data_IF_195909667228
#
_entry.id   IF_195909667228
#
_cell.length_a   1.000
_cell.length_b   1.000
_cell.length_c   1.000
_cell.angle_alpha   90.00
_cell.angle_beta   90.00
_cell.angle_gamma   90.00
#
_symmetry.space_group_name_H-M   'P 1'
#
loop_
_entity.id
_entity.type
_entity.pdbx_description
1 polymer ?
#
# COMPACT_ATOMS: atom_id res chain seq x y z
N UNK A 1 -35.38 10.90 19.02
CA UNK A 1 -34.82 10.48 17.67
C UNK A 1 -33.79 10.43 17.86
N UNK A 2 -32.82 8.91 17.12
CA UNK A 2 -31.75 8.29 17.32
C UNK A 2 -31.01 9.01 16.13
N UNK A 3 -30.21 10.01 16.45
CA UNK A 3 -28.97 10.53 15.83
C UNK A 3 -28.36 9.41 15.34
N UNK A 4 -28.21 8.36 14.42
CA UNK A 4 -27.51 7.67 14.05
C UNK A 4 -25.92 7.79 14.10
N UNK A 5 -25.27 7.36 14.51
CA UNK A 5 -23.59 7.56 14.08
C UNK A 5 -23.04 8.34 13.06
N UNK A 6 -22.89 9.25 13.39
CA UNK A 6 -21.49 9.80 12.50
C UNK A 6 -20.64 9.26 11.55
N UNK A 7 -21.54 9.56 10.63
CA UNK A 7 -20.55 9.38 9.19
C UNK A 7 -19.33 9.86 9.36
N UNK A 8 -18.62 9.77 10.21
CA UNK A 8 -17.03 10.29 9.87
C UNK A 8 -16.58 9.54 8.88
N UNK A 9 -15.75 10.45 7.76
CA UNK A 9 -15.47 9.95 7.03
C UNK A 9 -14.13 8.47 6.71
N UNK A 10 -14.38 7.45 6.21
CA UNK A 10 -13.96 6.13 6.55
C UNK A 10 -12.33 6.79 6.29
N UNK A 11 -11.46 6.18 7.19
CA UNK A 11 -9.57 6.16 7.05
C UNK A 11 -9.26 5.58 5.67
N UNK A 12 -8.68 5.91 4.77
CA UNK A 12 -8.40 6.02 3.64
C UNK A 12 -7.75 4.31 3.49
N UNK A 13 -7.54 3.75 4.60
CA UNK A 13 -7.61 2.15 4.75
C UNK A 13 -9.09 1.24 4.77
N UNK A 14 -9.62 1.95 5.95
CA UNK A 14 -11.34 1.64 5.62
C UNK A 14 -11.54 1.21 4.43
N UNK A 15 -11.74 2.75 4.11
CA UNK A 15 -12.11 2.36 2.49
C UNK A 15 -12.01 1.79 1.61
N UNK A 16 -10.64 1.48 1.63
CA UNK A 16 -9.64 0.65 0.68
C UNK A 16 -10.26 -0.66 1.18
N UNK A 17 -10.56 -0.99 2.39
CA UNK A 17 -11.05 -2.13 3.06
C UNK A 17 -12.12 -2.83 2.40
N UNK A 18 -13.27 -1.45 2.47
CA UNK A 18 -14.87 -1.93 1.90
C UNK A 18 -14.63 -2.14 0.59
N UNK A 19 -13.35 -1.69 -0.38
CA UNK A 19 -13.34 -1.82 -1.93
C UNK A 19 -13.18 -3.22 -2.13
N UNK A 20 -12.28 -3.85 -1.20
CA UNK A 20 -11.67 -4.76 -1.37
C UNK A 20 -12.84 -5.91 -1.19
N UNK A 21 -14.20 -5.66 -0.72
CA UNK A 21 -15.15 -6.13 -0.59
C UNK A 21 -16.67 -5.84 -1.64
N UNK A 22 -16.42 -5.21 -2.14
CA UNK A 22 -17.78 -4.40 -3.04
C UNK A 22 -17.17 -4.79 -4.24
N UNK A 23 -16.26 -4.76 -4.49
CA UNK A 23 -15.28 -4.67 -5.68
C UNK A 23 -14.49 -5.96 -6.06
N UNK A 24 -14.62 -7.15 -5.38
CA UNK A 24 -13.61 -8.13 -5.28
C UNK A 24 -13.57 -8.49 -6.70
N UNK A 25 -13.59 -8.08 -7.85
CA UNK A 25 -12.87 -8.57 -9.41
C UNK A 25 -12.29 -6.84 -10.06
N UNK A 26 -12.25 -6.09 -8.91
CA UNK A 26 -10.97 -4.80 -9.16
C UNK A 26 -9.91 -4.75 -8.46
N UNK A 27 -10.39 -5.00 -6.81
CA UNK A 27 -9.55 -5.14 -5.95
C UNK A 27 -8.97 -6.36 -5.59
N UNK A 28 -7.77 -6.79 -5.68
CA UNK A 28 -7.41 -8.23 -4.71
C UNK A 28 -6.24 -7.84 -3.84
N UNK A 29 -6.37 -8.51 -2.78
CA UNK A 29 -5.72 -8.77 -1.21
C UNK A 29 -4.03 -9.27 -1.77
N UNK A 30 -4.33 -10.15 -2.83
CA UNK A 30 -3.08 -11.15 -3.50
C UNK A 30 -2.43 -10.85 -4.27
N UNK A 31 -3.25 -10.83 -5.67
CA UNK A 31 -2.72 -10.72 -7.14
C UNK A 31 -3.27 -9.29 -7.46
N UNK A 32 -2.66 -8.07 -6.97
CA UNK A 32 -3.12 -6.65 -7.25
C UNK A 32 -2.96 -6.91 -8.49
N UNK A 33 -3.67 -5.82 -9.56
CA UNK A 33 -3.81 -5.75 -10.92
C UNK A 33 -3.48 -4.57 -11.21
N UNK A 34 -2.61 -3.95 -12.43
CA UNK A 34 -2.88 -2.74 -12.80
C UNK A 34 -4.50 -2.31 -13.14
N UNK A 35 -5.13 -1.30 -12.18
CA UNK A 35 -6.19 -0.28 -12.54
C UNK A 35 -6.11 0.45 -13.81
N UNK A 36 -7.28 0.90 -13.88
CA UNK A 36 -8.04 1.99 -15.27
C UNK A 36 -7.71 2.90 -15.07
N UNK A 37 -6.73 3.48 -15.97
CA UNK A 37 -6.48 5.33 -15.77
C UNK A 37 -7.25 5.78 -15.52
N UNK A 38 -7.86 6.68 -14.46
CA UNK A 38 -8.96 7.29 -14.22
C UNK A 38 -10.26 6.97 -13.28
N UNK A 39 -9.78 5.60 -12.66
CA UNK A 39 -10.95 4.97 -12.27
C UNK A 39 -11.34 5.27 -10.74
N UNK A 40 -10.13 6.41 -10.25
CA UNK A 40 -10.59 7.54 -9.15
C UNK A 40 -12.30 8.33 -9.53
N UNK A 41 -12.72 8.52 -10.83
CA UNK A 41 -13.55 9.15 -10.87
C UNK A 41 -14.67 8.23 -11.67
N UNK A 42 -14.80 7.00 -12.11
CA UNK A 42 -15.95 6.41 -11.70
C UNK A 42 -16.07 5.71 -10.10
N UNK A 43 -15.25 6.11 -9.48
CA UNK A 43 -15.21 5.17 -7.84
C UNK A 43 -15.74 6.62 -7.35
N UNK A 44 -16.07 8.09 -7.65
CA UNK A 44 -16.59 8.94 -7.06
C UNK A 44 -17.69 8.98 -7.53
N UNK A 45 -18.46 8.79 -8.86
CA UNK A 45 -19.95 8.72 -9.39
C UNK A 45 -20.71 7.74 -8.56
N UNK A 46 -20.17 6.37 -7.74
CA UNK A 46 -20.19 5.15 -7.37
C UNK A 46 -20.45 5.68 -5.78
N UNK A 47 -19.27 6.37 -5.03
CA UNK A 47 -19.47 6.40 -3.96
C UNK A 47 -19.74 7.96 -3.75
N UNK A 48 -20.48 8.07 -2.48
CA UNK A 48 -20.70 9.22 -2.19
C UNK A 48 -19.78 9.96 -1.24
N UNK A 49 -17.80 9.85 -1.45
CA UNK A 49 -17.26 10.41 -0.97
C UNK A 49 -16.47 11.46 -1.72
N UNK A 50 -15.72 12.37 -0.97
CA UNK A 50 -14.93 13.73 -1.99
C UNK A 50 -14.48 12.77 -2.48
N UNK A 51 -13.61 13.01 -3.86
CA UNK A 51 -12.47 13.06 -4.63
C UNK A 51 -11.66 12.99 -3.93
N UNK A 52 -10.61 13.88 -2.99
CA UNK A 52 -9.66 13.77 -2.23
C UNK A 52 -9.66 12.71 -1.44
N UNK A 53 -10.65 11.78 -0.81
CA UNK A 53 -10.31 10.82 0.36
C UNK A 53 -10.41 9.28 -1.24
N UNK A 54 -11.04 9.66 -2.13
CA UNK A 54 -10.89 8.17 -3.32
C UNK A 54 -9.52 8.30 -3.48
N UNK A 55 -9.32 9.83 -4.04
CA UNK A 55 -7.47 9.23 -4.40
C UNK A 55 -6.77 9.26 -3.41
N UNK A 56 -6.83 9.00 -1.79
CA UNK A 56 -5.65 9.25 -1.00
C UNK A 56 -6.09 7.29 -0.98
N UNK A 57 -7.46 7.15 -0.91
CA UNK A 57 -7.55 5.32 -0.38
C UNK A 57 -6.97 4.36 -2.09
N UNK A 58 -7.05 5.09 -3.04
CA UNK A 58 -6.72 4.87 -4.14
C UNK A 58 -4.94 4.86 -4.10
N UNK A 59 -4.43 6.17 -3.61
CA UNK A 59 -2.51 5.80 -3.13
C UNK A 59 -2.09 5.10 -2.29
N UNK A 60 -3.07 4.86 -1.70
CA UNK A 60 -2.25 3.52 -0.45
C UNK A 60 -2.49 2.35 -0.92
N UNK A 61 -3.34 1.73 -2.15
CA UNK A 61 -3.39 1.23 -2.90
C UNK A 61 -2.29 1.07 -3.89
N UNK A 62 -1.99 1.58 -4.85
CA UNK A 62 -1.40 2.02 -6.04
C UNK A 62 0.70 1.89 -5.39
N UNK A 63 0.47 2.62 -4.47
CA UNK A 63 1.85 2.58 -4.09
C UNK A 63 2.03 1.29 -3.49
N UNK A 64 1.10 0.36 -2.89
CA UNK A 64 2.04 -0.95 -2.67
C UNK A 64 3.05 -1.37 -3.33
N UNK A 65 4.06 -2.08 -2.78
CA UNK A 65 5.33 -3.11 -3.72
C UNK A 65 4.75 -4.34 -4.73
N UNK A 66 3.57 -4.54 -4.02
CA UNK A 66 3.13 -5.34 -4.83
C UNK A 66 2.17 -5.28 -6.24
N UNK A 67 1.73 -4.20 -5.57
CA UNK A 67 0.92 -3.08 -7.10
C UNK A 67 2.19 -2.94 -7.90
N UNK A 68 2.98 -2.33 -7.47
CA UNK A 68 4.36 -1.87 -8.67
C UNK A 68 5.15 -3.42 -9.64
N UNK A 69 4.89 -4.26 -8.51
CA UNK A 69 5.38 -5.62 -9.17
C UNK A 69 4.39 -5.92 -10.47
N UNK A 70 3.19 -6.21 -10.36
CA UNK A 70 2.08 -5.83 -10.99
C UNK A 70 2.01 -5.20 -12.43
N UNK A 71 2.79 -3.79 -12.38
CA UNK A 71 2.51 -3.51 -13.29
C UNK A 71 3.91 -3.41 -14.41
N UNK A 72 3.38 -4.35 -15.21
CA UNK A 72 4.61 -4.60 -16.74
C UNK A 72 3.79 -4.12 -17.59
N UNK A 73 4.56 -4.36 -19.01
CA UNK A 73 4.37 -3.73 -20.07
C UNK A 73 3.76 -5.14 -20.58
N UNK A 74 2.54 -4.71 -21.29
CA UNK A 74 1.49 -5.79 -22.26
C UNK A 74 0.49 -6.00 -21.32
N UNK A 75 1.04 -5.89 -19.60
CA UNK A 75 -0.46 -6.00 -18.80
C UNK A 75 -1.73 -5.30 -18.89
N UNK A 76 -2.97 -6.39 -18.48
CA UNK A 76 -4.07 -5.56 -19.14
C UNK A 76 -4.71 -4.75 -17.69
N UNK A 77 -4.96 -3.73 -18.19
CA UNK A 77 -5.69 -2.62 -16.70
C UNK A 77 -7.06 -3.53 -16.61
N UNK A 78 -7.74 -3.47 -15.07
CA UNK A 78 -8.75 -3.73 -14.83
C UNK A 78 -9.83 -2.85 -14.85
N UNK A 79 -10.82 -2.38 -14.96
CA UNK A 79 -11.64 -1.33 -14.81
C UNK A 79 -12.20 -1.95 -13.37
N UNK A 80 -13.86 -0.53 -13.24
CA UNK A 80 -14.61 -1.31 -11.76
C UNK A 80 -15.38 -2.36 -11.76
N UNK A 81 -15.34 -3.07 -13.35
CA UNK A 81 -16.21 -4.29 -13.52
C UNK A 81 -15.16 -5.48 -13.20
N UNK A 82 -14.59 -5.49 -13.18
CA UNK A 82 -13.30 -6.34 -13.42
C UNK A 82 -13.27 -6.71 -15.06
N UNK A 83 -13.52 -6.07 -16.01
CA UNK A 83 -13.08 -6.20 -17.26
C UNK A 83 -11.53 -5.69 -17.55
N UNK A 84 -10.77 -6.44 -18.44
CA UNK A 84 -9.53 -5.99 -18.97
C UNK A 84 -9.94 -4.65 -19.73
N UNK A 85 -9.57 -3.71 -19.58
CA UNK A 85 -9.90 -2.05 -20.59
C UNK A 85 -8.70 -2.29 -21.54
N UNK A 86 -7.47 -1.62 -21.00
CA UNK A 86 -6.21 -0.75 -21.40
C UNK A 86 -5.06 -1.84 -21.16
N UNK A 87 -3.69 -1.59 -21.83
CA UNK A 87 -2.62 -2.42 -21.70
C UNK A 87 -1.76 -1.36 -21.14
N UNK A 88 -1.35 -2.02 -20.35
CA UNK A 88 -0.19 -1.09 -19.78
C UNK A 88 1.21 -1.11 -20.51
N UNK A 89 1.14 0.39 -21.50
CA UNK A 89 2.38 0.65 -21.73
C UNK A 89 4.17 0.54 -21.38
N UNK A 90 4.73 0.18 -21.99
CA UNK A 90 6.20 0.66 -21.99
C UNK A 90 6.33 1.61 -20.68
N UNK A 91 6.48 3.01 -21.02
CA UNK A 91 6.78 4.12 -20.58
C UNK A 91 6.10 3.48 -18.84
N UNK A 92 4.81 3.58 -18.66
CA UNK A 92 4.25 3.32 -17.43
C UNK A 92 5.16 2.00 -16.77
N UNK A 93 4.82 1.36 -17.10
CA UNK A 93 5.97 0.02 -16.71
C UNK A 93 7.09 0.07 -16.60
N UNK A 94 8.03 0.89 -17.02
CA UNK A 94 9.34 1.81 -16.68
C UNK A 94 9.18 2.64 -15.38
N UNK A 95 7.93 3.43 -15.41
CA UNK A 95 7.88 4.35 -14.43
C UNK A 95 7.63 3.46 -12.82
N UNK A 96 6.50 2.91 -12.75
CA UNK A 96 6.04 1.35 -12.07
C UNK A 96 7.71 0.90 -10.96
N UNK A 97 8.32 0.43 -12.30
CA UNK A 97 9.62 -0.21 -12.23
C UNK A 97 10.66 0.55 -11.30
N UNK A 98 10.37 1.68 -11.61
CA UNK A 98 11.37 3.02 -11.44
C UNK A 98 10.87 3.57 -9.57
N UNK A 99 9.58 3.33 -9.11
CA UNK A 99 8.77 3.55 -8.03
C UNK A 99 9.29 2.01 -7.35
N UNK A 100 8.85 1.29 -7.66
CA UNK A 100 9.41 0.12 -6.82
C UNK A 100 10.56 0.05 -6.49
N UNK A 101 11.95 0.51 -7.57
CA UNK A 101 13.10 0.40 -6.67
C UNK A 101 13.81 1.50 -6.06
N UNK A 102 12.93 2.58 -6.22
CA UNK A 102 13.04 3.60 -5.09
C UNK A 102 12.50 3.37 -3.96
N UNK A 103 11.20 2.63 -3.43
CA UNK A 103 10.71 2.37 -2.48
C UNK A 103 11.02 0.84 -1.66
N UNK A 104 12.25 0.24 -2.63
CA UNK A 104 12.88 -0.95 -2.25
C UNK A 104 14.05 -0.47 -1.40
N UNK A 105 14.91 0.60 -2.35
CA UNK A 105 16.33 1.25 -1.70
C UNK A 105 15.88 1.86 -0.37
N UNK A 106 14.60 2.74 -0.06
CA UNK A 106 14.11 3.59 1.07
C UNK A 106 13.77 2.25 2.58
N UNK A 107 13.21 1.55 1.80
CA UNK A 107 13.11 -0.05 3.08
C UNK A 107 14.29 -1.02 3.51
N UNK A 108 15.04 -1.11 2.22
CA UNK A 108 16.28 -1.63 2.90
C UNK A 108 17.23 -1.11 3.81
N UNK A 109 17.37 0.32 3.59
CA UNK A 109 17.58 1.70 4.39
C UNK A 109 17.50 1.52 5.69
N UNK A 110 16.07 1.44 5.87
CA UNK A 110 15.41 1.28 7.10
C UNK A 110 14.99 0.43 7.70
N UNK A 111 15.68 -1.05 7.40
CA UNK A 111 15.87 -2.18 7.42
C UNK A 111 17.21 -2.53 8.33
N UNK A 112 17.76 -2.17 7.91
CA UNK A 112 19.40 -1.96 7.77
C UNK A 112 19.51 -1.30 9.52
N UNK A 113 19.29 0.05 9.42
CA UNK A 113 19.10 0.87 10.51
C UNK A 113 18.54 0.31 12.04
N UNK A 114 17.47 -0.32 11.60
CA UNK A 114 17.07 -1.41 12.89
C UNK A 114 17.47 -1.92 13.14
N UNK A 115 18.29 -2.88 12.17
CA UNK A 115 18.81 -3.99 12.78
C UNK A 115 20.24 -3.34 13.73
N UNK A 116 21.14 -2.71 12.87
CA UNK A 116 21.98 -2.19 14.09
C UNK A 116 21.63 -1.92 15.44
N UNK A 117 20.78 -0.82 15.40
CA UNK A 117 20.00 -0.47 16.63
C UNK A 117 19.67 -1.21 17.47
N UNK A 118 18.87 -2.51 17.11
CA UNK A 118 18.46 -3.70 17.53
C UNK A 118 19.98 -4.75 18.38
N UNK A 119 21.01 -4.69 17.55
CA UNK A 119 21.72 -5.18 17.82
C UNK A 119 22.70 -4.52 18.78
N UNK A 120 23.01 -3.51 18.69
CA UNK A 120 23.63 -2.25 19.15
C UNK A 120 22.49 -2.13 20.97
N UNK A 121 21.20 -2.35 21.31
CA UNK A 121 20.62 -2.10 22.11
C UNK A 121 21.01 -4.25 22.36
N UNK A 122 21.38 -4.64 21.89
CA UNK A 122 21.59 -6.25 22.74
C UNK A 122 22.95 -6.21 23.00
N UNK A 123 23.38 -5.77 22.72
CA UNK A 123 25.39 -5.98 22.81
C UNK A 123 25.23 -5.09 24.42
N UNK A 124 24.96 -3.87 24.27
CA UNK A 124 24.73 -3.08 25.55
C UNK A 124 24.06 -3.86 26.73
N UNK A 125 22.79 -4.47 26.68
CA UNK A 125 22.12 -5.15 27.67
C UNK A 125 23.03 -6.71 28.14
N UNK A 126 23.50 -6.88 27.32
CA UNK A 126 24.32 -8.46 27.21
C UNK A 126 26.10 -7.82 28.04
N UNK A 127 26.43 -6.83 27.98
CA UNK A 127 27.43 -6.15 28.56
C UNK A 127 26.83 -5.72 29.97
N UNK A 128 26.25 -4.80 29.97
CA UNK A 128 25.14 -4.54 31.50
C UNK A 128 25.18 -5.91 32.37
N UNK A 129 25.17 -6.87 31.77
CA UNK A 129 24.29 -8.15 32.68
C UNK A 129 25.74 -9.16 33.14
N UNK A 130 26.94 -9.08 32.49
CA UNK A 130 28.01 -9.72 32.69
C UNK A 130 28.86 -8.76 33.49
N UNK A 131 28.81 -7.60 33.49
CA UNK A 131 29.18 -6.29 34.82
C UNK A 131 29.28 -6.42 35.96
N UNK A 132 27.58 -7.30 36.54
CA UNK A 132 27.23 -7.77 37.83
C UNK A 132 27.98 -9.31 38.10
N UNK A 133 29.52 -9.03 38.22
CA UNK A 133 29.56 -10.19 39.17
C UNK A 133 30.21 -9.72 40.23
N UNK A 134 30.02 -9.63 41.12
CA UNK A 134 30.46 -9.36 42.46
C UNK A 134 31.62 -10.16 42.91
N UNK A 135 32.69 -10.06 43.44
CA UNK A 135 33.64 -10.93 43.90
C UNK A 135 33.23 -11.64 45.23
N UNK A 136 32.79 -12.89 45.91
CA UNK A 136 33.21 -12.92 46.79
C UNK A 136 34.41 -14.03 46.94
#
# INVERSE_FOLDING_TARGET
MAFGAEHEAPSPHALLAQWYKRYPRTFFKGHTRPLKTGIHLDLCEVEPWPEKLVRRALACYVHLPRYLKSVREGARRVDMAGEDCELVTADEAKHAKRQLEALQKKQKARETQQRSEKLDRKIGALLAKHGQRPQE
#
